data_IF_630467463340
#
_entry.id   IF_630467463340
#
_cell.length_a   1.000
_cell.length_b   1.000
_cell.length_c   1.000
_cell.angle_alpha   90.00
_cell.angle_beta   90.00
_cell.angle_gamma   90.00
#
_symmetry.space_group_name_H-M   'P 1'
#
loop_
_entity.id
_entity.type
_entity.pdbx_description
1 polymer ?
#
# COMPACT_ATOMS: atom_id res chain seq x y z
N UNK A 1 0.61 -10.97 9.16
CA UNK A 1 1.80 -9.89 9.08
C UNK A 1 2.14 -9.27 7.80
N UNK A 2 2.57 -8.25 6.98
CA UNK A 2 3.16 -7.64 5.84
C UNK A 2 3.72 -8.79 5.15
N UNK A 3 5.05 -9.74 5.62
CA UNK A 3 5.60 -11.06 5.44
C UNK A 3 4.60 -11.75 5.20
N UNK A 4 3.90 -12.30 5.60
CA UNK A 4 2.83 -13.28 4.99
C UNK A 4 2.06 -13.00 3.76
N UNK A 5 1.23 -11.58 3.82
CA UNK A 5 0.84 -11.17 2.74
C UNK A 5 1.21 -11.17 1.15
N UNK A 6 2.83 -10.74 1.45
CA UNK A 6 3.55 -10.87 0.65
C UNK A 6 3.75 -11.72 -0.02
N UNK A 7 4.16 -13.23 0.59
CA UNK A 7 4.55 -14.39 0.10
C UNK A 7 3.43 -15.41 0.18
N UNK A 8 2.09 -14.51 0.33
CA UNK A 8 0.79 -14.95 -0.17
C UNK A 8 0.78 -14.49 -1.33
N UNK A 9 1.10 -13.63 -2.36
CA UNK A 9 0.42 -12.71 -3.49
C UNK A 9 2.14 -13.38 -4.23
N UNK A 10 3.16 -14.05 -3.73
CA UNK A 10 4.24 -14.85 -4.00
C UNK A 10 3.97 -15.84 -4.61
N UNK A 11 3.07 -16.71 -4.09
CA UNK A 11 2.56 -18.17 -4.62
C UNK A 11 1.54 -18.02 -5.27
N UNK A 12 0.66 -17.04 -5.23
CA UNK A 12 -0.29 -16.82 -6.66
C UNK A 12 0.37 -16.26 -8.23
N UNK A 13 1.40 -16.24 -8.45
CA UNK A 13 2.21 -15.61 -9.49
C UNK A 13 2.06 -13.95 -9.26
N UNK A 14 2.23 -13.31 -8.36
CA UNK A 14 2.53 -12.34 -7.94
C UNK A 14 2.73 -11.21 -7.16
N UNK A 15 2.51 -10.00 -6.67
CA UNK A 15 3.24 -9.41 -5.89
C UNK A 15 2.30 -8.53 -5.15
N UNK A 16 2.60 -7.94 -3.67
CA UNK A 16 1.64 -7.24 -3.46
C UNK A 16 1.69 -5.84 -4.22
N UNK A 17 0.48 -5.58 -4.31
CA UNK A 17 0.28 -4.27 -5.42
C UNK A 17 1.31 -3.19 -4.96
N UNK A 18 1.61 -2.23 -6.41
CA UNK A 18 2.63 -1.20 -6.10
C UNK A 18 1.86 -0.27 -7.13
N UNK A 19 1.23 0.96 -6.70
CA UNK A 19 0.39 1.58 -7.00
C UNK A 19 1.63 2.39 -7.70
N UNK A 20 1.51 2.67 -8.80
CA UNK A 20 2.46 3.35 -9.80
C UNK A 20 1.80 4.53 -10.42
N UNK A 21 0.60 4.42 -11.37
CA UNK A 21 -0.13 5.19 -11.65
C UNK A 21 -1.58 5.96 -11.05
N UNK A 22 -1.98 6.88 -11.51
CA UNK A 22 -3.08 7.68 -11.04
C UNK A 22 -4.12 6.65 -11.42
N UNK A 23 -4.20 5.57 -12.70
CA UNK A 23 -5.23 4.47 -13.04
C UNK A 23 -5.38 3.06 -11.97
N UNK A 24 -4.31 2.86 -11.62
CA UNK A 24 -4.36 1.98 -10.53
C UNK A 24 -4.98 2.74 -9.61
N UNK A 25 -4.72 3.62 -8.63
CA UNK A 25 -4.93 4.21 -7.72
C UNK A 25 -6.68 4.04 -7.82
N UNK A 26 -7.15 4.89 -8.95
CA UNK A 26 -8.56 5.06 -9.06
C UNK A 26 -9.44 3.11 -9.31
N UNK A 27 -8.40 2.36 -9.95
CA UNK A 27 -8.63 1.20 -9.64
C UNK A 27 -9.00 0.60 -8.02
N UNK A 28 -7.82 0.93 -7.59
CA UNK A 28 -8.20 0.37 -5.91
C UNK A 28 -9.67 1.03 -4.90
N UNK A 29 -9.28 2.57 -5.35
CA UNK A 29 -10.31 3.41 -5.04
C UNK A 29 -11.82 2.64 -5.53
N UNK A 30 -12.26 2.05 -6.27
CA UNK A 30 -13.75 1.09 -7.12
C UNK A 30 -13.24 -0.01 -5.93
N UNK A 31 -12.05 -0.86 -6.09
CA UNK A 31 -12.17 -2.34 -4.98
C UNK A 31 -12.64 -1.75 -3.59
N UNK A 32 -12.00 -1.00 -3.39
CA UNK A 32 -12.13 0.00 -2.21
C UNK A 32 -14.21 -0.65 -1.52
N UNK A 33 -14.59 0.56 -2.51
CA UNK A 33 -16.09 0.91 -2.38
C UNK A 33 -16.83 -0.77 -2.72
N UNK A 34 -16.53 -1.89 -3.63
CA UNK A 34 -16.78 -2.71 -3.93
C UNK A 34 -16.98 -3.72 -2.81
N UNK A 35 -15.64 -3.86 -2.17
CA UNK A 35 -15.64 -4.73 -0.72
C UNK A 35 -15.41 -5.18 0.58
N UNK A 36 -15.35 -2.97 0.91
CA UNK A 36 -15.84 -2.82 2.38
C UNK A 36 -14.55 -3.33 3.23
N UNK A 37 -13.21 -3.37 2.18
CA UNK A 37 -12.29 -3.76 2.76
C UNK A 37 -11.53 -2.58 4.36
N UNK A 38 -11.58 -3.02 5.48
CA UNK A 38 -10.81 -2.05 6.77
C UNK A 38 -9.27 -1.56 6.23
N UNK A 39 -8.23 -2.62 5.99
CA UNK A 39 -7.31 -1.94 5.78
C UNK A 39 -6.70 -3.03 4.74
N UNK A 40 -5.87 -2.92 3.85
CA UNK A 40 -5.30 -3.92 2.74
C UNK A 40 -3.41 -3.57 3.11
N UNK A 41 -2.80 -4.69 2.92
CA UNK A 41 -1.08 -4.43 2.19
C UNK A 41 -0.79 -4.06 1.71
N UNK A 42 -0.10 -3.35 1.14
CA UNK A 42 0.18 -2.93 -0.64
C UNK A 42 1.92 -2.60 -0.44
N UNK A 43 2.51 -3.12 -1.30
CA UNK A 43 4.12 -3.87 -1.78
C UNK A 43 4.56 -2.37 -1.52
N UNK A 44 5.18 -1.86 -0.22
CA UNK A 44 6.02 -0.65 0.18
C UNK A 44 6.42 -0.93 1.69
N UNK A 45 7.88 -1.38 1.53
CA UNK A 45 8.73 -0.88 2.78
C UNK A 45 9.19 0.42 3.41
N UNK A 46 9.45 0.79 3.80
CA UNK A 46 10.92 1.71 4.86
C UNK A 46 12.28 1.51 5.13
N UNK A 47 13.00 1.32 4.79
CA UNK A 47 14.25 0.64 5.15
C UNK A 47 15.04 2.20 6.11
N UNK A 48 14.58 2.62 7.08
CA UNK A 48 15.07 3.72 7.78
C UNK A 48 15.22 5.18 6.98
N UNK A 49 15.75 5.18 5.69
CA UNK A 49 16.17 6.40 4.52
C UNK A 49 14.73 6.40 3.49
N UNK A 50 14.33 5.14 3.07
CA UNK A 50 13.49 5.56 1.77
C UNK A 50 12.39 4.74 1.90
N UNK A 51 11.49 5.08 0.99
CA UNK A 51 10.39 3.71 0.69
C UNK A 51 11.09 3.04 0.10
N UNK A 52 10.53 2.12 -0.44
CA UNK A 52 10.59 1.02 -1.47
C UNK A 52 10.02 0.04 -1.88
N UNK A 53 9.51 -0.09 -3.10
CA UNK A 53 8.21 -1.00 -3.44
C UNK A 53 8.94 -2.16 -3.86
N UNK A 54 8.23 -3.55 -3.61
CA UNK A 54 8.50 -5.00 -3.72
C UNK A 54 8.85 -5.40 -4.91
N UNK A 55 8.71 -4.36 -5.93
CA UNK A 55 8.54 -4.46 -7.54
C UNK A 55 10.21 -3.54 -7.97
N UNK A 56 10.49 -3.58 -8.86
CA UNK A 56 11.65 -2.37 -9.71
C UNK A 56 10.62 -1.22 -10.28
N UNK A 57 9.23 -1.14 -9.99
CA UNK A 57 8.81 0.13 -10.55
C UNK A 57 8.45 1.04 -9.11
N UNK A 58 8.60 2.16 -9.47
CA UNK A 58 8.89 3.38 -8.31
C UNK A 58 7.36 3.69 -7.53
N UNK A 59 6.33 3.33 -6.92
CA UNK A 59 5.64 3.52 -5.89
C UNK A 59 5.18 4.86 -6.06
N UNK A 60 3.97 5.32 -6.33
CA UNK A 60 3.42 6.60 -5.97
C UNK A 60 2.41 6.72 -4.78
N UNK A 61 3.82 7.43 -3.81
CA UNK A 61 3.34 7.63 -2.42
C UNK A 61 2.99 9.00 -2.22
N UNK A 62 1.95 9.85 -2.03
CA UNK A 62 2.01 10.93 -1.47
C UNK A 62 1.55 11.34 -0.34
N UNK A 63 2.72 11.88 0.48
CA UNK A 63 2.39 11.92 2.30
C UNK A 63 1.85 13.52 2.01
N UNK A 64 0.65 13.70 2.68
CA UNK A 64 0.02 14.98 2.95
C UNK A 64 0.76 15.74 4.51
N UNK A 65 1.25 14.66 4.86
CA UNK A 65 2.10 15.24 6.46
C UNK A 65 2.93 15.39 6.74
N UNK A 66 3.49 14.93 4.94
CA UNK A 66 5.18 14.47 5.25
C UNK A 66 5.18 12.94 5.90
N UNK A 67 5.94 12.09 5.14
CA UNK A 67 5.77 10.72 5.21
C UNK A 67 6.40 10.49 6.66
N UNK A 68 5.50 9.52 7.64
CA UNK A 68 6.00 9.12 8.81
C UNK A 68 7.38 8.32 9.15
N UNK A 69 7.82 8.98 10.13
CA UNK A 69 9.13 8.80 10.45
C UNK A 69 8.83 8.00 11.22
N UNK A 70 8.71 6.77 11.39
CA UNK A 70 8.34 5.49 12.28
C UNK A 70 9.67 4.96 12.73
N UNK A 71 10.52 6.09 13.40
CA UNK A 71 11.73 5.89 14.18
C UNK A 71 12.73 5.12 13.59
N UNK A 72 13.24 3.99 14.15
CA UNK A 72 14.43 2.99 13.76
C UNK A 72 14.27 1.80 13.35
N UNK A 73 13.18 1.94 12.79
CA UNK A 73 12.49 0.28 12.62
C UNK A 73 11.55 0.52 11.34
N UNK A 74 11.57 -0.83 10.74
CA UNK A 74 11.21 -1.28 9.58
C UNK A 74 9.83 -1.00 9.35
N UNK A 75 9.54 -0.39 8.11
CA UNK A 75 7.98 0.10 8.55
C UNK A 75 7.08 -0.55 7.38
N UNK A 76 5.96 -0.89 7.49
CA UNK A 76 5.05 -1.43 5.96
C UNK A 76 4.12 -0.38 5.61
N UNK A 77 3.83 -0.73 4.43
CA UNK A 77 2.72 0.68 3.97
C UNK A 77 1.01 -0.82 3.86
N UNK A 78 0.33 0.31 4.53
CA UNK A 78 -0.86 -0.61 4.48
C UNK A 78 -2.07 0.62 3.88
N UNK A 79 -2.82 0.49 3.19
CA UNK A 79 -3.68 1.17 3.18
C UNK A 79 -5.36 0.72 3.68
N UNK A 80 -6.26 2.13 3.90
CA UNK A 80 -7.20 1.93 4.45
C UNK A 80 -8.31 2.48 3.70
N UNK A 81 -8.52 1.16 2.65
CA UNK A 81 -9.23 1.26 1.71
C UNK A 81 -10.40 2.46 1.24
N UNK A 82 -11.02 2.18 1.90
CA UNK A 82 -12.12 3.69 2.62
C UNK A 82 -12.15 5.44 2.22
N UNK A 83 -10.60 5.73 2.31
CA UNK A 83 -10.00 6.90 1.88
C UNK A 83 -9.75 7.22 0.47
N UNK A 84 -9.42 5.95 -0.23
CA UNK A 84 -9.01 6.23 -1.57
C UNK A 84 -9.90 6.51 -2.60
N UNK A 85 -10.90 6.59 -2.16
CA UNK A 85 -12.33 7.47 -3.22
C UNK A 85 -12.43 8.80 -3.29
N UNK A 86 -12.38 8.88 -4.90
CA UNK A 86 -12.26 10.15 -5.72
C UNK A 86 -11.11 10.86 -5.77
N UNK A 87 -9.93 10.65 -6.18
CA UNK A 87 -8.82 11.14 -5.91
C UNK A 87 -9.02 11.58 -7.46
N UNK A 88 -8.99 13.30 -7.35
CA UNK A 88 -9.02 14.25 -9.06
C UNK A 88 -7.42 14.42 -9.23
N UNK A 89 -6.81 14.27 -7.90
CA UNK A 89 -5.42 14.78 -8.24
C UNK A 89 -4.44 13.67 -7.05
N UNK A 90 -2.96 13.08 -7.75
CA UNK A 90 -2.26 12.90 -7.31
C UNK A 90 -1.54 13.71 -5.86
N UNK A 91 -2.35 14.83 -5.39
CA UNK A 91 -1.73 15.55 -3.80
C UNK A 91 -2.64 14.97 -3.15
N UNK A 92 -3.62 14.32 -3.20
CA UNK A 92 -4.37 13.78 -2.21
C UNK A 92 -4.69 12.03 -2.06
N UNK A 93 -3.75 11.53 -1.71
CA UNK A 93 -3.03 10.28 -1.45
C UNK A 93 -3.42 10.28 -0.26
N UNK A 94 -4.77 10.81 0.19
CA UNK A 94 -5.14 9.91 1.56
C UNK A 94 -5.89 8.38 1.42
N UNK A 95 -5.56 7.80 2.64
CA UNK A 95 -5.22 6.86 2.75
C UNK A 95 -4.38 5.61 2.78
N UNK A 96 -2.81 5.79 2.57
CA UNK A 96 -2.05 5.15 2.82
C UNK A 96 -1.40 5.81 4.02
N UNK A 97 -1.32 5.00 4.96
CA UNK A 97 -1.02 4.59 6.33
C UNK A 97 0.03 3.86 6.92
N UNK A 98 1.70 4.15 6.95
CA UNK A 98 2.27 3.03 7.36
C UNK A 98 2.21 2.51 8.99
N UNK A 99 2.38 1.42 8.76
CA UNK A 99 2.24 0.83 9.97
C UNK A 99 3.47 -0.57 10.44
N UNK A 100 3.31 -1.06 11.77
CA UNK A 100 4.49 -1.84 11.21
C UNK A 100 4.37 -3.24 10.46
N UNK A 101 4.92 -3.72 10.48
CA UNK A 101 4.84 -4.80 9.78
C UNK A 101 4.78 -5.89 9.90
N UNK A 102 4.57 -6.15 11.33
CA UNK A 102 3.44 -6.87 12.22
C UNK A 102 2.30 -6.78 12.94
N UNK A 103 2.00 -5.41 12.47
CA UNK A 103 0.38 -4.82 12.57
C UNK A 103 -0.75 -5.28 12.23
N UNK A 104 -1.68 -5.57 12.38
CA UNK A 104 -3.27 -6.26 12.00
C UNK A 104 -3.65 -5.93 10.56
N UNK A 105 -3.01 -5.45 9.90
CA UNK A 105 -3.83 -5.47 8.10
C UNK A 105 -4.15 -7.21 8.18
N UNK A 106 -5.32 -6.82 7.88
CA UNK A 106 -6.49 -8.78 7.77
C UNK A 106 -6.12 -9.18 6.30
N UNK A 107 -5.95 -8.03 5.35
CA UNK A 107 -5.88 -8.65 4.02
C UNK A 107 -4.88 -7.99 3.08
N UNK A 108 -5.06 -8.66 2.02
CA UNK A 108 -3.42 -8.80 1.25
C UNK A 108 -3.76 -8.36 -0.20
N UNK A 109 -3.82 -6.61 -0.79
CA UNK A 109 -4.13 -6.99 -2.34
C UNK A 109 -2.91 -7.06 -3.25
N UNK A 110 -3.35 -7.92 -4.37
CA UNK A 110 -1.93 -8.74 -5.37
C UNK A 110 -2.31 -8.31 -6.45
N UNK A 111 -1.38 -8.36 -6.59
CA UNK A 111 -1.54 -7.64 -8.34
C UNK A 111 -0.47 -9.11 -9.18
N UNK A 112 -1.54 -9.92 -9.70
CA UNK A 112 -0.84 -10.86 -10.45
C UNK A 112 -0.17 -10.74 -12.23
N UNK A 113 0.77 -11.74 -12.77
CA UNK A 113 1.40 -11.29 -13.79
C UNK A 113 1.01 -12.85 -15.03
#
# INVERSE_FOLDING_TARGET
>A
SYADARAHCTRMGGHLVVVNSLAELNRLGTLAVERAYPSVWIGATFDTQTWQSDTTCPGLYSWTDGAPVFGVSTTCLATTMRELGEVESVTSLAGMTPTRCNDSATHALCELE
#
